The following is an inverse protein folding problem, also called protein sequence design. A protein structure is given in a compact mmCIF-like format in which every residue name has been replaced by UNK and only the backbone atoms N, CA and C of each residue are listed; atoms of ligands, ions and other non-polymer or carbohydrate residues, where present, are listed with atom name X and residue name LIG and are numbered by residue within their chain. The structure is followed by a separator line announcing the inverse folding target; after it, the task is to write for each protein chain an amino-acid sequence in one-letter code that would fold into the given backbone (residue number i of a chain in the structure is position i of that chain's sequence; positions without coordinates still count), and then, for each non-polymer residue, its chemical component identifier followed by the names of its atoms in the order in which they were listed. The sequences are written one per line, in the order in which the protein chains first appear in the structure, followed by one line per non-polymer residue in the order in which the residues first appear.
data_IF_346385315180
#
_entry.id   IF_346385315180
#
_cell.length_a   1.000
_cell.length_b   1.000
_cell.length_c   1.000
_cell.angle_alpha   90.00
_cell.angle_beta   90.00
_cell.angle_gamma   90.00
#
_symmetry.space_group_name_H-M   'P 1'
#
loop_
_entity.id
_entity.type
_entity.pdbx_description
1 polymer ?
#
# COMPACT_ATOMS: atom_id res chain seq x y z
N UNK A 1 16.89 36.09 17.56
CA UNK A 1 17.11 34.75 18.28
C UNK A 1 15.92 33.98 17.03
N UNK A 2 16.13 33.11 16.01
CA UNK A 2 15.23 32.47 15.21
C UNK A 2 14.48 31.51 15.77
N UNK A 3 13.68 31.66 16.23
CA UNK A 3 12.76 30.37 16.90
C UNK A 3 12.66 29.62 15.50
N UNK A 4 13.41 28.30 15.34
CA UNK A 4 13.38 27.47 14.22
C UNK A 4 11.78 26.70 14.75
N UNK A 5 10.80 27.19 13.86
CA UNK A 5 9.85 26.23 14.05
C UNK A 5 9.82 24.40 14.39
N UNK A 6 9.19 24.00 14.86
CA UNK A 6 8.83 22.73 15.17
C UNK A 6 8.93 21.68 14.08
N UNK A 7 9.88 21.04 13.84
CA UNK A 7 10.08 19.96 12.73
C UNK A 7 8.47 18.72 13.01
N UNK A 8 7.74 19.16 12.49
CA UNK A 8 6.95 17.82 12.33
C UNK A 8 7.27 16.75 11.90
N UNK A 9 7.64 15.48 12.16
CA UNK A 9 8.16 14.20 11.57
C UNK A 9 7.25 12.94 12.02
N UNK A 10 6.98 12.14 11.26
CA UNK A 10 6.41 11.06 11.75
C UNK A 10 6.63 9.90 11.97
N UNK A 11 8.21 9.58 12.02
CA UNK A 11 8.94 8.37 11.96
C UNK A 11 10.69 8.72 11.71
N UNK A 12 10.85 8.67 13.45
CA UNK A 12 12.86 9.43 13.50
C UNK A 12 13.31 7.60 13.29
N UNK A 13 14.11 7.59 12.26
CA UNK A 13 14.99 6.54 12.06
C UNK A 13 16.55 6.95 12.25
N UNK A 14 17.62 6.01 12.88
CA UNK A 14 18.60 6.46 13.53
C UNK A 14 20.00 7.08 12.06
N UNK A 15 19.16 7.23 10.95
CA UNK A 15 20.54 7.84 10.03
C UNK A 15 19.62 9.53 9.58
N UNK A 16 19.04 9.44 9.91
CA UNK A 16 18.12 10.83 9.68
C UNK A 16 18.38 11.73 11.35
N UNK A 17 18.19 11.09 12.17
CA UNK A 17 18.58 11.63 13.81
C UNK A 17 19.91 12.59 13.27
N UNK A 18 21.20 11.74 13.38
CA UNK A 18 22.08 12.71 12.96
C UNK A 18 22.38 13.74 12.15
N UNK A 19 21.64 13.87 10.71
CA UNK A 19 21.13 14.82 10.50
C UNK A 19 20.54 15.93 11.04
N UNK A 20 19.46 15.71 11.82
CA UNK A 20 18.76 16.78 12.78
C UNK A 20 19.53 16.76 13.63
N UNK A 21 20.56 16.35 14.47
CA UNK A 21 21.96 17.01 15.40
C UNK A 21 22.33 17.45 14.69
N UNK A 22 23.10 17.54 13.35
CA UNK A 22 23.80 17.90 12.81
C UNK A 22 23.39 19.41 12.26
N UNK A 23 22.06 19.62 11.95
CA UNK A 23 21.05 20.54 11.77
C UNK A 23 20.90 21.86 13.14
N UNK A 24 21.12 21.30 14.30
CA UNK A 24 20.88 21.99 15.52
C UNK A 24 19.70 22.71 15.71
N UNK A 25 18.73 21.54 15.45
CA UNK A 25 17.33 21.67 16.09
C UNK A 25 17.14 21.63 17.27
N UNK A 26 16.27 22.62 18.05
CA UNK A 26 16.23 22.43 19.52
C UNK A 26 14.92 21.91 19.80
N UNK A 27 14.33 21.68 18.79
CA UNK A 27 12.51 20.46 19.06
C UNK A 27 12.82 19.99 18.40
N UNK A 28 11.96 18.54 18.55
CA UNK A 28 11.56 17.94 17.84
C UNK A 28 10.24 17.37 18.21
N UNK A 29 8.57 17.57 17.53
CA UNK A 29 7.76 16.75 17.72
C UNK A 29 7.21 15.67 16.82
N UNK A 30 7.44 14.33 17.12
CA UNK A 30 7.21 12.97 16.60
C UNK A 30 5.21 12.97 16.64
N UNK A 31 4.88 12.94 15.58
CA UNK A 31 3.59 12.05 15.82
C UNK A 31 3.18 10.98 16.41
N UNK A 32 4.24 10.00 16.04
CA UNK A 32 4.03 8.78 16.80
C UNK A 32 6.01 8.45 16.53
N UNK A 33 5.76 7.27 17.34
CA UNK A 33 6.85 6.55 17.64
C UNK A 33 6.77 5.21 16.52
N UNK A 34 7.91 4.93 15.85
CA UNK A 34 8.12 3.63 14.78
C UNK A 34 7.75 2.56 15.41
N UNK A 35 6.10 2.32 14.85
CA UNK A 35 6.29 0.36 15.08
C UNK A 35 7.10 -1.01 15.18
N UNK A 36 7.94 -0.70 14.34
CA UNK A 36 9.22 -1.47 14.13
C UNK A 36 9.55 -1.91 15.49
N UNK A 37 9.75 -3.14 15.71
CA UNK A 37 10.25 -3.31 17.18
C UNK A 37 11.61 -3.65 17.06
N UNK A 38 12.22 -3.81 15.84
CA UNK A 38 13.76 -3.61 15.73
C UNK A 38 14.33 -2.42 16.33
N UNK A 39 13.51 -0.80 15.99
CA UNK A 39 14.34 0.38 15.87
C UNK A 39 13.10 1.25 16.89
N UNK A 40 12.13 0.73 17.45
CA UNK A 40 11.24 1.51 18.16
C UNK A 40 11.83 2.43 19.22
N UNK A 41 11.73 3.81 19.63
CA UNK A 41 12.32 4.45 20.32
C UNK A 41 13.56 4.52 20.48
N UNK A 42 14.09 4.10 19.31
CA UNK A 42 15.96 4.79 19.47
C UNK A 42 16.00 5.65 18.63
N UNK A 43 15.14 6.25 17.93
CA UNK A 43 15.65 7.74 17.30
C UNK A 43 15.10 8.88 18.36
N UNK A 44 14.28 8.64 18.83
CA UNK A 44 13.74 9.85 19.35
C UNK A 44 14.64 9.96 20.96
N UNK A 45 15.15 8.43 21.33
CA UNK A 45 16.28 8.48 22.33
C UNK A 45 17.53 9.00 21.80
N UNK A 46 17.92 8.73 20.78
CA UNK A 46 19.17 9.53 20.23
C UNK A 46 19.29 10.93 20.39
N UNK A 47 18.17 11.78 20.17
CA UNK A 47 17.79 12.83 19.69
C UNK A 47 17.98 13.97 21.32
N UNK A 48 17.33 13.56 22.62
CA UNK A 48 17.47 13.31 23.84
C UNK A 48 18.66 13.11 24.16
N UNK A 49 19.36 12.32 23.76
CA UNK A 49 21.34 12.38 24.65
C UNK A 49 21.88 13.39 24.17
N UNK A 50 21.50 14.17 22.57
CA UNK A 50 22.10 14.83 22.24
C UNK A 50 21.44 16.19 22.64
N UNK A 51 20.08 16.45 23.35
CA UNK A 51 20.13 18.01 24.14
C UNK A 51 19.05 18.26 23.95
N UNK A 52 18.78 17.84 22.54
CA UNK A 52 17.22 18.03 21.91
C UNK A 52 15.76 17.97 22.54
N UNK A 53 14.68 18.84 22.37
CA UNK A 53 13.88 18.65 23.61
C UNK A 53 12.61 17.63 22.11
N UNK A 54 12.08 16.97 23.10
CA UNK A 54 11.53 15.69 22.28
C UNK A 54 10.43 15.62 22.45
N UNK A 55 9.18 15.57 22.01
CA UNK A 55 7.55 14.94 22.66
C UNK A 55 7.35 14.26 21.45
N UNK A 56 5.89 12.89 21.89
CA UNK A 56 5.24 12.50 20.54
C UNK A 56 3.95 12.36 21.13
N UNK A 57 3.14 11.59 20.19
CA UNK A 57 1.76 11.42 20.29
C UNK A 57 0.69 12.67 19.84
N UNK A 58 1.53 13.71 19.27
CA UNK A 58 0.52 14.69 18.83
C UNK A 58 -0.03 14.13 17.58
N UNK A 59 -1.54 14.23 17.41
CA UNK A 59 -1.74 14.04 16.05
C UNK A 59 -1.66 12.17 15.64
N UNK A 60 -1.79 11.41 16.68
CA UNK A 60 -1.21 10.28 16.68
C UNK A 60 -2.15 9.32 15.73
N UNK A 61 -3.68 9.17 16.23
CA UNK A 61 -4.67 8.72 14.91
C UNK A 61 -4.71 9.28 14.06
N UNK A 62 -4.23 10.52 13.13
CA UNK A 62 -4.02 10.77 12.17
C UNK A 62 -3.13 10.25 11.51
N UNK A 63 -1.97 9.83 11.91
CA UNK A 63 -0.37 9.13 11.23
C UNK A 63 -1.09 7.78 11.17
N UNK A 64 -1.25 7.22 12.26
CA UNK A 64 -2.15 5.60 12.10
C UNK A 64 -2.99 5.79 11.24
N UNK A 65 -3.73 6.68 10.71
CA UNK A 65 -5.13 6.72 9.43
C UNK A 65 -3.91 6.64 8.09
N UNK A 66 -2.74 7.51 8.26
CA UNK A 66 -1.89 7.53 7.09
C UNK A 66 -1.72 6.73 6.31
N UNK A 67 -0.96 5.68 7.46
CA UNK A 67 0.18 4.39 7.23
C UNK A 67 -0.15 2.89 7.60
N UNK A 68 -2.17 2.89 7.26
CA UNK A 68 -2.63 1.43 8.15
C UNK A 68 -1.98 0.25 7.53
N UNK A 69 -1.61 0.37 6.10
CA UNK A 69 -0.60 -0.74 5.36
C UNK A 69 0.77 -0.98 5.95
N UNK A 70 1.15 -0.13 6.10
CA UNK A 70 2.98 -0.14 6.67
C UNK A 70 2.90 -0.31 8.30
N UNK A 71 2.16 0.46 8.69
CA UNK A 71 1.45 0.12 10.34
C UNK A 71 1.26 -1.58 10.78
N UNK A 72 -0.06 -1.99 10.11
CA UNK A 72 0.15 -2.91 10.40
C UNK A 72 0.98 -4.30 10.09
N UNK A 73 1.35 -3.81 8.81
CA UNK A 73 2.67 -5.00 8.50
C UNK A 73 3.84 -5.10 9.60
N UNK A 74 4.13 -4.00 9.91
CA UNK A 74 5.42 -3.98 11.12
C UNK A 74 4.68 -4.26 12.32
N UNK A 75 3.36 -4.39 12.57
CA UNK A 75 2.60 -4.92 13.86
C UNK A 75 2.35 -6.57 14.18
N UNK A 76 2.23 -6.78 13.26
CA UNK A 76 1.40 -8.23 12.92
C UNK A 76 1.80 -8.79 11.98
N UNK A 77 3.02 -9.07 11.12
CA UNK A 77 3.87 -9.35 9.59
C UNK A 77 2.16 -9.21 8.37
N UNK A 78 1.29 -9.14 8.67
CA UNK A 78 0.21 -9.25 7.37
C UNK A 78 0.22 -7.54 6.86
N UNK A 79 -0.32 -7.53 5.61
CA UNK A 79 -0.83 -6.70 4.82
C UNK A 79 -2.08 -6.08 5.43
N UNK A 80 -2.85 -4.60 5.08
CA UNK A 80 -3.90 -4.80 5.02
C UNK A 80 -4.24 -4.58 3.58
N UNK A 81 -5.58 -5.07 3.95
CA UNK A 81 -6.36 -5.99 3.19
C UNK A 81 -7.81 -5.16 2.44
N UNK A 82 -8.00 -3.99 1.56
CA UNK A 82 -9.23 -3.54 1.13
C UNK A 82 -9.46 -4.59 0.50
N UNK A 83 -10.91 -4.91 0.32
CA UNK A 83 -11.79 -5.69 -0.30
C UNK A 83 -12.92 -4.29 -1.60
N UNK A 84 -12.65 -4.79 -2.80
CA UNK A 84 -13.58 -3.80 -3.44
C UNK A 84 -14.73 -4.93 -3.68
N UNK A 85 -16.01 -3.93 -3.66
CA UNK A 85 -17.33 -5.19 -4.20
C UNK A 85 -17.79 -3.87 -4.79
N UNK A 86 -18.65 -4.30 -6.27
CA UNK A 86 -19.69 -3.49 -6.97
C UNK A 86 -20.75 -4.93 -6.75
N UNK A 87 -21.98 -4.01 -6.79
CA UNK A 87 -23.33 -5.07 -6.78
C UNK A 87 -24.36 -3.85 -6.93
N UNK A 88 -25.13 -4.46 -7.58
CA UNK A 88 -26.92 -3.97 -8.09
C UNK A 88 -27.48 -4.12 -6.52
N UNK A 89 -28.53 -3.02 -6.42
CA UNK A 89 -29.71 -2.90 -5.45
C UNK A 89 -29.91 -4.38 -5.11
N UNK A 90 -30.43 -4.99 -5.76
CA UNK A 90 -30.35 -6.52 -4.98
C UNK A 90 -29.06 -7.64 -4.86
N UNK A 91 -28.58 -7.06 -4.76
CA UNK A 91 -26.86 -7.94 -4.42
C UNK A 91 -26.41 -8.25 -5.12
N UNK A 92 -26.75 -8.22 -6.86
CA UNK A 92 -26.16 -8.81 -7.82
C UNK A 92 -24.34 -8.77 -7.80
N UNK A 93 -23.81 -9.55 -8.56
CA UNK A 93 -22.18 -9.06 -9.01
C UNK A 93 -21.83 -9.14 -9.90
N UNK A 94 -22.97 -9.65 -11.21
CA UNK A 94 -22.59 -10.16 -12.60
C UNK A 94 -24.29 -10.54 -12.68
N UNK A 95 -24.37 -10.33 -14.24
CA UNK A 95 -25.71 -10.76 -15.26
C UNK A 95 -25.54 -12.60 -14.71
N UNK A 96 -27.02 -13.31 -15.22
CA UNK A 96 -27.15 -14.71 -15.10
C UNK A 96 -26.26 -15.24 -16.68
N UNK A 97 -25.94 -14.10 -17.68
CA UNK A 97 -25.12 -14.28 -18.33
C UNK A 97 -23.61 -14.12 -18.44
N UNK A 98 -23.08 -14.15 -17.01
CA UNK A 98 -21.70 -13.64 -16.93
C UNK A 98 -21.48 -12.64 -17.08
N UNK A 99 -22.03 -11.33 -17.77
CA UNK A 99 -21.69 -10.16 -18.10
C UNK A 99 -21.57 -9.30 -16.68
N UNK A 100 -20.14 -9.04 -16.40
CA UNK A 100 -20.25 -8.05 -15.59
C UNK A 100 -19.40 -6.76 -15.61
N UNK A 101 -19.49 -6.06 -16.98
CA UNK A 101 -19.56 -4.62 -17.12
C UNK A 101 -21.01 -3.73 -17.31
N UNK A 102 -20.92 -2.71 -16.89
CA UNK A 102 -20.53 -2.07 -16.05
C UNK A 102 -21.57 -1.43 -15.27
N UNK A 103 -21.49 -2.34 -14.08
CA UNK A 103 -22.88 -2.48 -13.22
C UNK A 103 -22.50 -1.02 -12.27
N UNK A 104 -21.39 -0.36 -12.12
CA UNK A 104 -21.03 0.97 -11.66
C UNK A 104 -20.48 1.84 -12.40
N UNK A 105 -21.13 3.22 -11.96
CA UNK A 105 -20.53 4.56 -12.46
C UNK A 105 -19.44 5.01 -12.69
N UNK A 106 -19.18 5.71 -13.78
CA UNK A 106 -18.20 6.09 -14.16
C UNK A 106 -17.33 6.73 -12.79
N UNK A 107 -18.15 7.37 -11.75
CA UNK A 107 -17.28 7.85 -10.72
C UNK A 107 -16.32 6.91 -10.00
N UNK A 108 -17.08 5.78 -9.85
CA UNK A 108 -17.33 4.49 -8.76
C UNK A 108 -16.14 4.25 -9.05
N UNK A 109 -15.60 3.98 -10.73
CA UNK A 109 -14.71 3.49 -11.36
C UNK A 109 -13.41 4.33 -11.29
N UNK A 110 -13.66 5.81 -11.43
CA UNK A 110 -12.25 6.81 -11.00
C UNK A 110 -11.92 6.91 -9.29
N UNK A 111 -12.85 6.47 -8.35
CA UNK A 111 -12.65 5.99 -7.06
C UNK A 111 -11.94 4.81 -6.96
N UNK A 112 -11.92 3.48 -7.92
CA UNK A 112 -11.16 2.52 -7.77
C UNK A 112 -9.56 3.04 -8.28
N UNK A 113 -9.65 3.93 -9.37
CA UNK A 113 -8.25 3.96 -10.05
C UNK A 113 -7.36 5.07 -8.91
N UNK A 114 -8.34 5.48 -7.83
CA UNK A 114 -7.58 5.96 -6.35
C UNK A 114 -7.43 5.30 -5.52
N UNK A 115 -8.12 4.39 -5.09
CA UNK A 115 -7.31 2.81 -4.29
C UNK A 115 -6.84 2.39 -4.85
N UNK A 116 -6.66 1.98 -6.37
CA UNK A 116 -5.44 1.30 -7.16
C UNK A 116 -4.33 2.13 -6.43
N UNK A 117 -4.07 3.47 -6.94
CA UNK A 117 -2.74 4.24 -6.85
C UNK A 117 -1.94 4.17 -5.39
N UNK A 118 -3.15 4.14 -4.80
CA UNK A 118 -2.73 4.01 -2.82
C UNK A 118 -1.80 2.96 -2.78
N UNK A 119 -2.81 1.57 -3.65
CA UNK A 119 -2.47 0.47 -2.95
C UNK A 119 -0.54 -0.15 -3.35
N UNK A 120 -0.40 -1.19 -2.76
CA UNK A 120 1.10 -1.25 -3.35
C UNK A 120 0.96 -2.83 -3.57
N UNK A 121 -0.31 -3.46 -3.70
CA UNK A 121 -0.43 -4.44 -5.17
C UNK A 121 -2.24 -4.59 -4.91
N UNK A 122 -2.26 -4.82 -6.52
CA UNK A 122 -3.76 -5.79 -6.41
C UNK A 122 -3.99 -6.94 -6.77
N UNK A 123 -4.84 -7.94 -5.92
CA UNK A 123 -4.91 -9.27 -5.44
C UNK A 123 -5.86 -9.56 -6.75
N UNK A 124 -6.38 -10.60 -7.57
CA UNK A 124 -7.39 -11.28 -7.77
C UNK A 124 -6.91 -12.70 -8.19
N UNK A 125 -7.87 -13.26 -8.70
CA UNK A 125 -8.22 -14.93 -8.99
C UNK A 125 -8.23 -15.19 -10.32
N UNK A 126 -7.14 -16.32 -10.54
CA UNK A 126 -7.78 -16.62 -12.03
C UNK A 126 -8.69 -16.85 -12.53
N UNK A 127 -9.96 -16.94 -11.93
CA UNK A 127 -11.26 -16.95 -12.71
C UNK A 127 -11.48 -15.51 -13.13
N UNK A 128 -11.55 -14.67 -12.33
CA UNK A 128 -11.14 -13.41 -13.14
C UNK A 128 -10.39 -13.10 -14.04
N UNK A 129 -9.14 -13.32 -14.15
CA UNK A 129 -8.22 -13.36 -15.18
C UNK A 129 -9.04 -13.91 -16.24
N UNK A 130 -9.48 -14.80 -16.44
CA UNK A 130 -9.75 -16.11 -17.87
C UNK A 130 -11.37 -15.44 -18.15
N UNK A 131 -12.21 -14.40 -17.36
CA UNK A 131 -13.39 -14.44 -17.46
C UNK A 131 -13.45 -12.69 -18.26
N UNK A 132 -12.33 -12.02 -17.40
CA UNK A 132 -12.77 -10.73 -17.98
C UNK A 132 -11.55 -10.08 -18.97
N UNK A 133 -10.22 -10.85 -18.50
CA UNK A 133 -8.88 -10.30 -19.14
C UNK A 133 -8.46 -9.20 -18.60
N UNK A 134 -8.33 -8.47 -17.56
CA UNK A 134 -8.27 -7.27 -17.04
C UNK A 134 -6.55 -6.74 -16.94
N UNK A 135 -6.18 -5.54 -17.58
CA UNK A 135 -5.10 -5.10 -17.42
C UNK A 135 -4.69 -5.29 -16.14
N UNK A 136 -5.44 -4.76 -14.90
CA UNK A 136 -5.37 -4.51 -13.75
C UNK A 136 -4.16 -3.19 -13.31
N UNK A 137 -3.98 -2.32 -14.08
CA UNK A 137 -3.49 -1.49 -13.94
C UNK A 137 -4.01 -0.24 -13.28
N UNK A 138 -3.40 0.75 -12.95
CA UNK A 138 -3.59 2.09 -12.80
C UNK A 138 -3.60 3.30 -13.88
N UNK A 139 -4.80 3.76 -14.59
CA UNK A 139 -4.52 4.91 -15.59
C UNK A 139 -5.03 6.04 -15.34
N UNK A 140 -3.52 6.74 -15.22
CA UNK A 140 -3.52 8.28 -14.91
C UNK A 140 -4.51 9.35 -15.27
N UNK A 141 -5.04 8.80 -16.49
CA UNK A 141 -6.34 10.34 -16.77
C UNK A 141 -7.39 9.66 -16.42
N UNK A 142 -7.86 8.55 -15.74
CA UNK A 142 -8.61 7.95 -14.71
C UNK A 142 -8.88 8.92 -13.65
N UNK A 143 -7.61 9.30 -12.89
CA UNK A 143 -7.38 9.82 -11.92
C UNK A 143 -8.15 11.27 -11.91
N UNK A 144 -8.56 11.47 -10.48
CA UNK A 144 -9.30 13.02 -10.69
C UNK A 144 -7.91 13.74 -10.17
N UNK A 145 -8.47 15.53 -10.68
CA UNK A 145 -7.50 16.64 -10.75
C UNK A 145 -6.43 16.58 -9.80
N UNK A 146 -7.23 17.08 -8.71
CA UNK A 146 -6.30 16.55 -7.32
C UNK A 146 -5.05 15.83 -7.31
N UNK A 147 -5.45 14.26 -7.49
CA UNK A 147 -4.74 13.19 -7.62
C UNK A 147 -3.27 13.74 -8.71
N UNK A 148 -4.06 13.86 -9.79
CA UNK A 148 -2.80 14.30 -10.70
C UNK A 148 -2.00 15.36 -10.39
N UNK A 149 -2.64 16.51 -9.78
CA UNK A 149 -1.78 17.00 -9.47
C UNK A 149 -0.46 17.09 -8.44
N UNK A 150 -0.81 15.97 -7.41
CA UNK A 150 0.01 15.38 -6.48
C UNK A 150 0.94 13.99 -6.97
N UNK A 151 0.56 13.48 -7.78
CA UNK A 151 1.03 12.44 -8.75
C UNK A 151 1.12 12.35 -10.06
N UNK A 152 2.22 13.20 -10.68
CA UNK A 152 2.70 13.73 -12.07
C UNK A 152 2.90 12.29 -12.86
N UNK A 153 2.78 11.94 -14.12
CA UNK A 153 2.33 11.35 -14.61
C UNK A 153 3.64 10.27 -14.82
N UNK A 154 4.69 10.87 -15.01
CA UNK A 154 5.97 10.20 -14.96
C UNK A 154 6.61 9.47 -14.15
N UNK A 155 5.38 9.98 -12.80
CA UNK A 155 6.14 9.40 -11.33
C UNK A 155 5.11 7.98 -11.29
N UNK A 156 4.14 7.80 -11.91
CA UNK A 156 3.35 6.75 -11.97
C UNK A 156 4.04 5.32 -11.74
N UNK A 157 3.50 4.94 -10.77
CA UNK A 157 3.77 3.79 -9.88
C UNK A 157 2.72 2.50 -10.17
N UNK A 158 2.78 1.91 -10.90
CA UNK A 158 2.07 0.28 -11.07
C UNK A 158 2.08 -0.19 -9.96
N UNK A 159 0.74 -1.05 -9.26
CA UNK A 159 1.21 -1.91 -8.05
C UNK A 159 1.42 -3.13 -8.47
N UNK A 160 1.88 -3.62 -7.63
CA UNK A 160 2.62 -5.26 -8.12
C UNK A 160 0.94 -6.04 -8.32
N UNK A 161 1.11 -7.24 -9.53
CA UNK A 161 -0.47 -7.20 -9.93
C UNK A 161 0.10 -9.49 -8.76
N UNK A 162 -0.79 -9.48 -8.08
CA UNK A 162 -1.03 -10.83 -7.57
C UNK A 162 -1.86 -11.64 -8.33
N UNK A 163 -1.95 -12.68 -8.65
CA UNK A 163 -3.07 -14.07 -9.26
C UNK A 163 -2.95 -15.22 -8.38
N UNK A 164 -3.81 -15.48 -7.79
CA UNK A 164 -3.98 -16.70 -6.96
C UNK A 164 -4.49 -17.74 -8.40
N UNK A 165 -3.85 -18.63 -8.65
CA UNK A 165 -4.00 -19.67 -9.77
C UNK A 165 -3.28 -20.91 -9.09
N UNK A 166 -3.83 -21.81 -8.67
CA UNK A 166 -3.65 -23.23 -8.52
C UNK A 166 -3.25 -24.04 -9.71
N UNK A 167 -3.83 -24.13 -10.65
CA UNK A 167 -3.83 -24.92 -11.46
C UNK A 167 -3.06 -24.14 -12.88
N UNK A 168 -2.29 -23.09 -12.83
CA UNK A 168 -1.54 -22.58 -13.99
C UNK A 168 -2.05 -22.31 -15.51
N UNK A 169 -3.90 -21.85 -15.13
CA UNK A 169 -4.92 -21.50 -16.10
C UNK A 169 -4.33 -20.42 -17.05
N UNK A 170 -3.79 -19.08 -16.61
CA UNK A 170 -3.25 -17.73 -16.71
C UNK A 170 -2.18 -17.94 -17.43
N UNK A 171 -2.32 -17.24 -18.58
CA UNK A 171 -1.24 -17.59 -19.81
C UNK A 171 -0.94 -16.28 -20.45
N UNK A 172 0.65 -16.16 -20.66
CA UNK A 172 1.59 -15.05 -20.87
C UNK A 172 0.67 -14.03 -22.22
N UNK A 173 -0.19 -14.31 -22.73
CA UNK A 173 -1.13 -13.70 -23.77
C UNK A 173 -1.95 -12.47 -22.71
N UNK A 174 -2.30 -12.85 -21.53
CA UNK A 174 -3.48 -12.28 -20.97
C UNK A 174 -2.96 -10.78 -20.43
N UNK A 175 -3.62 -10.05 -20.72
CA UNK A 175 -3.45 -8.53 -20.79
C UNK A 175 -2.53 -7.78 -19.72
N UNK A 176 -2.76 -8.59 -18.38
CA UNK A 176 -1.83 -8.05 -17.37
C UNK A 176 -0.52 -8.58 -17.53
N UNK A 177 -0.51 -9.71 -17.81
CA UNK A 177 1.16 -10.09 -18.47
C UNK A 177 1.69 -9.30 -19.22
N UNK A 178 1.07 -8.29 -20.16
CA UNK A 178 2.00 -7.96 -21.48
C UNK A 178 1.90 -5.95 -21.25
N UNK A 179 1.04 -5.97 -20.18
CA UNK A 179 1.11 -4.13 -19.98
C UNK A 179 2.24 -3.85 -19.19
N UNK A 180 3.08 -2.70 -19.45
CA UNK A 180 4.36 -2.39 -18.84
C UNK A 180 4.22 -2.07 -17.03
N UNK A 181 4.39 -3.35 -16.67
CA UNK A 181 5.25 -2.75 -15.22
C UNK A 181 6.67 -2.25 -15.02
N UNK A 182 6.95 -1.32 -14.32
CA UNK A 182 8.55 -1.27 -13.98
C UNK A 182 9.45 -2.54 -13.95
N UNK A 183 10.86 -2.73 -14.78
CA UNK A 183 11.85 -3.41 -14.60
C UNK A 183 12.26 -4.13 -13.51
N UNK A 184 11.65 -5.02 -12.87
CA UNK A 184 11.63 -5.96 -11.34
C UNK A 184 10.56 -5.93 -10.96
N UNK A 185 9.43 -6.28 -11.57
CA UNK A 185 8.44 -6.92 -11.51
C UNK A 185 8.23 -8.11 -11.75
N UNK A 186 9.19 -9.04 -11.39
CA UNK A 186 8.87 -10.65 -11.99
C UNK A 186 7.65 -10.72 -11.48
N UNK A 187 7.39 -11.70 -12.14
CA UNK A 187 6.00 -12.74 -11.53
C UNK A 187 6.84 -13.46 -10.70
N UNK A 188 6.86 -13.46 -9.32
CA UNK A 188 7.29 -13.97 -8.55
C UNK A 188 6.05 -15.54 -8.25
N UNK A 189 6.17 -16.66 -9.02
CA UNK A 189 5.70 -17.45 -8.77
C UNK A 189 5.67 -18.08 -7.33
N UNK A 190 5.49 -17.62 -6.68
CA UNK A 190 5.07 -17.81 -5.08
C UNK A 190 3.77 -18.90 -4.62
N UNK A 191 4.06 -20.23 -5.78
CA UNK A 191 3.35 -21.02 -5.19
C UNK A 191 2.81 -21.27 -3.76
N UNK A 192 1.74 -20.61 -3.08
CA UNK A 192 1.59 -20.89 -2.03
C UNK A 192 0.32 -22.53 -1.89
N UNK A 193 1.64 -23.50 -2.01
CA UNK A 193 1.09 -24.67 -1.81
C UNK A 193 0.81 -24.56 0.22
N UNK A 194 -0.48 -24.88 0.25
CA UNK A 194 -0.83 -25.18 1.49
C UNK A 194 -0.17 -26.38 1.88
N UNK A 195 0.79 -25.97 2.90
CA UNK A 195 1.50 -27.65 3.05
C UNK A 195 0.71 -28.38 3.92
N UNK A 196 0.10 -29.34 3.59
CA UNK A 196 -0.44 -30.64 3.91
C UNK A 196 0.58 -30.93 5.43
N UNK A 197 0.53 -30.30 6.45
CA UNK A 197 0.89 -30.89 7.90
C UNK A 197 1.18 -32.27 7.59
N UNK A 198 1.16 -33.03 7.00
CA UNK A 198 0.98 -34.83 7.15
C UNK A 198 1.41 -34.83 8.95
N UNK A 199 0.51 -34.88 9.70
CA UNK A 199 0.83 -35.00 11.03
C UNK A 199 1.02 -36.79 10.98
N UNK A 200 2.37 -36.86 11.61
CA UNK A 200 3.44 -37.90 11.88
C UNK A 200 2.82 -38.80 12.87
N UNK A 201 2.21 -39.56 13.04
CA UNK A 201 1.10 -40.37 14.03
C UNK A 201 2.45 -40.58 15.36
N UNK A 202 2.26 -40.59 16.27
CA UNK A 202 3.01 -40.54 17.80
C UNK A 202 3.67 -42.21 17.70
#
# INVERSE_FOLDING_TARGET
MSHSNPVAIMVVRPPCCDALIAAGVARVVASMQDPNPQVAGRGLYRLQQAGIDVSHGLMMSEAEQLNKGFLKRMRTGFPYIQLKLGASLDGRTAMASGESQWITSPQARRDVQRLRAQSHAILTSSATVLADDPALTVRWSELDEQTQALYPQQNLRQPIRIVIDSQNRVTPEHRMCSSPAKPGSRVRRKILVSGRKRCVPC
#
